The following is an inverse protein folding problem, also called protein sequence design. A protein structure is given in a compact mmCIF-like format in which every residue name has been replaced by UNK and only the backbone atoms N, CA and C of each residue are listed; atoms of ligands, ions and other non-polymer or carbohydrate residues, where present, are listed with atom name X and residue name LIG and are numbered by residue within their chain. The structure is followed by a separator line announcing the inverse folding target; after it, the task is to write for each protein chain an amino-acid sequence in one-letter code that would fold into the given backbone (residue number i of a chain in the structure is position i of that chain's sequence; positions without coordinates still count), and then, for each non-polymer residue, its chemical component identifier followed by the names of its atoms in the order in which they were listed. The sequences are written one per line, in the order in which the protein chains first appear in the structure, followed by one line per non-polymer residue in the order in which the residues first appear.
data_IF_011438167201
#
_entry.id   IF_011438167201
#
_cell.length_a   1.000
_cell.length_b   1.000
_cell.length_c   1.000
_cell.angle_alpha   90.00
_cell.angle_beta   90.00
_cell.angle_gamma   90.00
#
_symmetry.space_group_name_H-M   'P 1'
#
loop_
_entity.id
_entity.type
_entity.pdbx_description
1 polymer ?
#
# COMPACT_ATOMS: atom_id res chain seq x y z
N UNK A 1 11.97 -24.77 -17.63
CA UNK A 1 12.67 -24.32 -16.40
C UNK A 1 13.22 -23.10 -16.74
N UNK A 2 13.15 -22.32 -17.53
CA UNK A 2 14.16 -20.68 -17.43
C UNK A 2 13.41 -20.11 -16.54
N UNK A 3 11.72 -20.17 -17.51
CA UNK A 3 10.06 -19.55 -16.68
C UNK A 3 9.96 -19.64 -15.35
N UNK A 4 10.85 -21.20 -14.62
CA UNK A 4 10.03 -20.80 -13.27
C UNK A 4 11.30 -20.75 -12.29
N UNK A 5 12.14 -20.05 -13.19
CA UNK A 5 13.40 -19.35 -12.29
C UNK A 5 12.95 -17.71 -12.25
N UNK A 6 12.17 -17.47 -13.24
CA UNK A 6 12.16 -15.91 -13.18
C UNK A 6 10.72 -15.55 -12.33
N UNK A 7 9.79 -16.87 -12.02
CA UNK A 7 8.76 -16.25 -11.19
C UNK A 7 8.90 -16.07 -9.77
N UNK A 8 9.58 -16.59 -8.96
CA UNK A 8 10.25 -15.83 -7.73
C UNK A 8 10.79 -14.79 -7.53
N UNK A 9 11.75 -13.79 -8.14
CA UNK A 9 11.43 -12.79 -8.58
C UNK A 9 10.81 -11.72 -8.75
N UNK A 10 9.84 -12.41 -9.22
CA UNK A 10 8.57 -11.28 -9.83
C UNK A 10 7.79 -10.76 -8.45
N UNK A 11 7.74 -11.54 -7.69
CA UNK A 11 6.61 -11.38 -6.44
C UNK A 11 6.95 -10.28 -5.24
N UNK A 12 8.52 -9.83 -5.46
CA UNK A 12 8.79 -8.79 -4.48
C UNK A 12 9.10 -7.23 -5.67
N UNK A 13 9.50 -7.34 -7.12
CA UNK A 13 9.76 -5.96 -7.86
C UNK A 13 8.03 -5.24 -8.09
N UNK A 14 7.16 -6.97 -8.42
CA UNK A 14 5.88 -6.38 -8.93
C UNK A 14 5.02 -5.43 -7.64
N UNK A 15 5.13 -6.13 -6.65
CA UNK A 15 4.65 -4.90 -6.14
C UNK A 15 5.06 -3.13 -5.56
N UNK A 16 6.39 -3.29 -5.36
CA UNK A 16 6.70 -2.46 -5.14
C UNK A 16 7.10 -1.23 -6.99
N UNK A 17 6.89 -1.96 -7.68
CA UNK A 17 6.70 -1.22 -9.16
C UNK A 17 5.47 -0.34 -9.63
N UNK A 18 4.28 -1.55 -8.83
CA UNK A 18 2.91 -1.23 -9.07
C UNK A 18 2.80 0.02 -8.15
N UNK A 19 3.37 -0.05 -6.59
CA UNK A 19 3.26 1.43 -6.05
C UNK A 19 4.02 2.49 -6.65
N UNK A 20 4.84 2.44 -6.93
CA UNK A 20 5.81 3.60 -7.60
C UNK A 20 4.69 4.01 -9.11
N UNK A 21 4.45 3.11 -9.61
CA UNK A 21 3.60 3.54 -11.41
C UNK A 21 2.39 4.61 -10.71
N UNK A 22 1.59 3.45 -9.92
CA UNK A 22 0.59 4.47 -9.40
C UNK A 22 0.74 5.32 -8.63
N UNK A 23 1.55 6.01 -7.96
CA UNK A 23 1.87 7.60 -7.73
C UNK A 23 2.49 8.10 -8.65
N UNK A 24 3.54 7.78 -9.48
CA UNK A 24 3.65 8.68 -10.97
C UNK A 24 1.96 8.92 -11.88
N UNK A 25 1.56 7.96 -12.03
CA UNK A 25 0.01 7.96 -12.59
C UNK A 25 -0.98 9.00 -12.29
N UNK A 26 -1.02 8.70 -10.95
CA UNK A 26 -1.57 9.87 -9.55
C UNK A 26 -1.18 11.26 -9.89
N UNK A 27 0.32 11.58 -9.64
CA UNK A 27 0.66 12.79 -9.76
C UNK A 27 0.79 13.58 -11.01
N UNK A 28 0.28 12.77 -12.23
CA UNK A 28 0.42 13.09 -13.98
C UNK A 28 -0.52 13.09 -14.08
N UNK A 29 -2.09 12.66 -13.81
CA UNK A 29 -3.26 13.09 -13.82
C UNK A 29 -3.73 14.17 -12.79
N UNK A 30 -2.78 14.41 -11.86
CA UNK A 30 -3.18 15.46 -10.94
C UNK A 30 -2.78 17.02 -11.60
N UNK A 31 -1.78 16.71 -12.69
CA UNK A 31 -0.98 18.04 -12.93
C UNK A 31 -1.62 18.30 -14.35
N UNK A 32 -1.97 16.99 -15.17
CA UNK A 32 -3.00 16.88 -16.27
C UNK A 32 -4.43 17.60 -16.38
N UNK A 33 -5.25 17.35 -15.02
CA UNK A 33 -6.45 17.99 -14.75
C UNK A 33 -6.39 19.18 -14.62
N UNK A 34 -5.31 19.90 -13.73
CA UNK A 34 -5.20 21.42 -12.77
C UNK A 34 -4.81 21.90 -14.04
N UNK A 35 -3.60 21.86 -14.97
CA UNK A 35 -3.49 22.47 -15.94
C UNK A 35 -4.50 22.69 -16.83
N UNK A 36 -4.99 21.57 -17.29
CA UNK A 36 -6.39 21.39 -18.16
C UNK A 36 -7.65 21.97 -17.85
N UNK A 37 -7.69 22.05 -16.54
CA UNK A 37 -8.64 23.20 -15.75
C UNK A 37 -8.42 24.44 -15.88
N UNK A 38 -7.45 24.93 -15.79
CA UNK A 38 -7.03 26.25 -15.53
C UNK A 38 -6.77 26.72 -17.29
N UNK A 39 -6.31 25.81 -18.05
CA UNK A 39 -6.44 26.29 -19.64
C UNK A 39 -7.68 26.20 -20.21
N UNK A 40 -9.07 25.57 -19.18
CA UNK A 40 -10.33 25.76 -20.29
C UNK A 40 -11.02 26.33 -18.98
N UNK A 41 -10.61 27.29 -18.51
CA UNK A 41 -10.92 28.11 -17.21
C UNK A 41 -12.25 28.63 -17.50
N UNK A 42 -12.34 29.41 -18.61
CA UNK A 42 -13.81 29.95 -19.10
C UNK A 42 -14.74 28.95 -19.57
N UNK A 43 -14.57 27.77 -19.62
CA UNK A 43 -15.46 26.39 -20.05
C UNK A 43 -16.14 26.11 -18.49
N UNK A 44 -16.29 26.75 -17.09
CA UNK A 44 -16.05 25.87 -16.22
C UNK A 44 -17.27 27.04 -15.41
N UNK A 45 -18.56 26.41 -14.95
CA UNK A 45 -19.14 27.80 -13.80
C UNK A 45 -19.09 27.26 -12.43
N UNK A 46 -18.41 28.42 -11.03
CA UNK A 46 -18.22 29.74 -11.50
C UNK A 46 -16.69 28.99 -12.44
N UNK A 47 -16.09 29.95 -13.03
CA UNK A 47 -15.09 30.80 -13.83
C UNK A 47 -14.15 29.94 -12.57
N UNK A 48 -12.86 29.15 -12.90
CA UNK A 48 -12.00 28.99 -12.40
C UNK A 48 -10.60 29.93 -12.42
N UNK A 49 -10.09 30.64 -11.30
CA UNK A 49 -9.33 31.84 -11.64
C UNK A 49 -7.91 31.50 -10.97
N UNK A 50 -8.33 30.43 -10.48
CA UNK A 50 -7.10 30.29 -8.82
C UNK A 50 -6.45 29.00 -9.46
N UNK A 51 -4.92 28.74 -9.08
CA UNK A 51 -4.72 27.24 -9.07
C UNK A 51 -4.89 26.61 -8.39
N UNK A 52 -5.13 27.42 -7.09
CA UNK A 52 -5.96 26.20 -5.87
C UNK A 52 -7.12 25.49 -5.86
N UNK A 53 -7.77 26.54 -6.47
CA UNK A 53 -9.25 26.41 -7.57
C UNK A 53 -9.38 25.42 -8.59
N UNK A 54 -8.56 25.22 -9.62
CA UNK A 54 -8.19 24.13 -10.66
C UNK A 54 -7.69 22.97 -9.59
N UNK A 55 -7.11 22.61 -8.64
CA UNK A 55 -6.29 21.67 -7.71
C UNK A 55 -7.73 21.14 -7.16
N UNK A 56 -8.10 21.68 -6.51
CA UNK A 56 -9.47 21.56 -5.81
C UNK A 56 -10.56 20.25 -7.04
N UNK A 57 -11.03 21.36 -7.84
CA UNK A 57 -11.55 20.37 -8.89
C UNK A 57 -11.00 19.22 -9.46
N UNK A 58 -9.42 19.31 -9.60
CA UNK A 58 -8.75 17.89 -10.12
C UNK A 58 -8.65 17.13 -8.77
N UNK A 59 -9.04 17.48 -7.70
CA UNK A 59 -9.15 16.36 -6.53
C UNK A 59 -10.38 15.70 -6.45
N UNK A 60 -11.62 16.64 -6.15
CA UNK A 60 -12.93 16.13 -5.98
C UNK A 60 -13.06 15.02 -6.98
N UNK A 61 -12.82 15.42 -8.55
CA UNK A 61 -13.02 14.86 -9.38
C UNK A 61 -12.51 13.45 -9.76
N UNK A 62 -11.27 13.58 -9.41
CA UNK A 62 -10.54 11.94 -9.29
C UNK A 62 -10.29 11.38 -8.36
N UNK A 63 -10.77 11.61 -6.72
CA UNK A 63 -11.90 10.95 -6.03
C UNK A 63 -13.20 10.77 -6.01
N UNK A 64 -13.63 10.78 -7.16
CA UNK A 64 -15.08 10.55 -7.41
C UNK A 64 -16.12 11.13 -6.09
N UNK A 65 -15.59 12.29 -5.48
CA UNK A 65 -16.05 12.61 -4.62
C UNK A 65 -17.23 14.02 -5.59
N UNK A 66 -17.17 14.72 -6.43
CA UNK A 66 -17.33 15.67 -7.40
C UNK A 66 -18.79 16.37 -6.91
N UNK A 67 -18.50 17.40 -5.75
CA UNK A 67 -19.27 18.50 -4.95
C UNK A 67 -20.22 18.87 -5.89
N UNK A 68 -19.89 19.45 -7.18
CA UNK A 68 -20.77 19.78 -8.36
C UNK A 68 -20.94 21.28 -7.94
N UNK A 69 -19.67 21.48 -6.97
CA UNK A 69 -20.08 23.39 -6.68
C UNK A 69 -19.17 24.34 -8.09
N UNK A 70 -18.29 23.28 -8.90
CA UNK A 70 -17.47 23.43 -10.05
C UNK A 70 -17.61 23.04 -11.34
N UNK A 71 -18.63 23.53 -12.24
CA UNK A 71 -18.92 22.15 -13.15
C UNK A 71 -18.68 22.83 -14.80
N UNK A 72 -18.16 21.82 -15.35
CA UNK A 72 -18.49 22.19 -17.03
C UNK A 72 -19.27 22.56 -17.62
N UNK A 73 -19.44 23.97 -18.38
CA UNK A 73 -20.58 24.01 -18.99
C UNK A 73 -20.31 24.16 -20.47
N UNK A 74 -18.77 23.98 -20.67
CA UNK A 74 -18.59 24.47 -22.68
C UNK A 74 -18.32 22.92 -22.99
N UNK A 75 -18.60 23.02 -24.12
CA UNK A 75 -18.52 21.45 -24.90
C UNK A 75 -17.27 20.87 -24.79
N UNK A 76 -15.94 21.92 -24.82
CA UNK A 76 -14.34 21.56 -24.73
C UNK A 76 -14.07 21.11 -23.23
N UNK A 77 -15.24 22.07 -22.36
CA UNK A 77 -14.70 21.47 -20.69
C UNK A 77 -15.27 20.28 -20.38
N UNK A 78 -16.55 20.08 -21.13
CA UNK A 78 -16.92 18.43 -20.75
C UNK A 78 -16.17 17.21 -21.10
N UNK A 79 -15.64 17.40 -22.55
CA UNK A 79 -14.95 16.32 -23.04
C UNK A 79 -14.13 16.48 -21.78
N UNK A 80 -13.04 17.13 -22.26
CA UNK A 80 -11.77 17.29 -21.02
C UNK A 80 -12.44 16.72 -19.92
N UNK A 81 -13.30 16.68 -18.89
CA UNK A 81 -13.40 16.23 -17.92
C UNK A 81 -14.16 15.10 -17.59
N UNK A 82 -14.77 14.64 -19.03
CA UNK A 82 -14.87 13.15 -19.06
C UNK A 82 -13.96 12.56 -19.22
N UNK A 83 -12.25 12.76 -20.01
CA UNK A 83 -11.39 12.36 -20.01
C UNK A 83 -10.33 12.29 -18.61
N UNK A 84 -10.76 13.05 -17.90
CA UNK A 84 -10.26 12.92 -16.43
C UNK A 84 -11.13 12.17 -15.53
N UNK A 85 -12.08 12.04 -15.61
CA UNK A 85 -13.39 11.07 -14.74
C UNK A 85 -12.52 9.47 -15.28
N UNK A 86 -13.02 9.44 -16.48
CA UNK A 86 -12.19 7.66 -16.93
C UNK A 86 -11.03 7.42 -16.54
N UNK A 87 -9.95 8.50 -16.51
CA UNK A 87 -8.74 8.06 -15.95
C UNK A 87 -8.74 8.44 -14.57
N UNK A 88 -9.36 8.80 -13.98
CA UNK A 88 -9.45 9.77 -12.73
C UNK A 88 -10.17 7.87 -12.00
N UNK A 89 -11.45 7.62 -12.21
CA UNK A 89 -11.53 5.86 -11.63
C UNK A 89 -10.31 5.06 -11.31
N UNK A 90 -9.90 4.78 -12.75
CA UNK A 90 -8.70 3.67 -13.10
C UNK A 90 -7.43 4.26 -11.99
N UNK A 91 -6.88 5.77 -11.69
CA UNK A 91 -5.88 5.76 -11.23
C UNK A 91 -6.12 5.91 -9.51
N UNK A 92 -6.93 6.14 -9.28
CA UNK A 92 -7.82 6.19 -8.05
C UNK A 92 -7.75 4.82 -7.14
N UNK A 93 -8.51 4.15 -7.76
CA UNK A 93 -8.65 2.62 -7.55
C UNK A 93 -7.41 1.71 -7.31
N UNK A 94 -6.50 1.84 -8.38
CA UNK A 94 -5.01 1.51 -8.06
C UNK A 94 -4.32 1.85 -7.53
N UNK A 95 -4.24 3.01 -7.46
CA UNK A 95 -3.61 3.82 -5.70
C UNK A 95 -3.91 3.82 -4.39
N UNK A 96 -5.32 3.85 -4.18
CA UNK A 96 -5.81 3.34 -2.78
C UNK A 96 -5.22 1.63 -2.59
N UNK A 97 -5.69 0.94 -3.59
CA UNK A 97 -5.06 -0.67 -3.57
C UNK A 97 -3.83 -0.30 -3.13
N UNK A 98 -2.75 0.25 -3.77
CA UNK A 98 -1.17 0.41 -3.42
C UNK A 98 -1.09 1.15 -2.22
N UNK A 99 -1.60 1.60 -1.68
CA UNK A 99 -1.03 2.11 0.09
C UNK A 99 -1.94 1.57 0.78
N UNK A 100 -3.27 1.17 0.46
CA UNK A 100 -3.58 0.25 2.09
C UNK A 100 -3.25 -0.98 1.61
N UNK A 101 -3.09 -1.93 0.75
CA UNK A 101 -2.87 -3.17 0.71
C UNK A 101 -1.21 -3.74 1.20
N UNK A 102 0.00 -2.88 1.36
CA UNK A 102 0.56 -3.00 2.44
C UNK A 102 0.50 -2.61 3.88
N UNK A 103 -0.23 -1.62 4.26
CA UNK A 103 -0.69 -1.42 5.37
C UNK A 103 -1.34 -2.89 6.18
N UNK A 104 -2.28 -2.99 5.41
CA UNK A 104 -3.22 -4.60 5.82
C UNK A 104 -2.08 -5.46 5.64
N UNK A 105 -1.39 -5.88 4.87
CA UNK A 105 -0.76 -7.13 4.80
C UNK A 105 0.39 -7.02 6.37
N UNK A 106 0.92 -6.05 6.47
CA UNK A 106 2.10 -5.11 7.67
C UNK A 106 1.14 -5.95 8.59
N UNK A 107 0.43 -4.84 8.95
CA UNK A 107 -0.93 -5.24 10.21
C UNK A 107 -1.00 -6.82 10.50
N UNK A 108 -1.71 -7.42 8.76
CA UNK A 108 -1.85 -8.84 9.31
C UNK A 108 -1.07 -9.91 9.40
N UNK A 109 -0.02 -9.40 8.27
CA UNK A 109 1.22 -10.73 8.50
C UNK A 109 2.00 -10.70 10.57
N UNK A 110 1.87 -9.57 11.02
CA UNK A 110 2.58 -9.27 12.10
C UNK A 110 1.62 -10.32 13.37
N UNK A 111 0.55 -9.95 12.94
CA UNK A 111 -0.68 -10.79 14.01
C UNK A 111 -0.69 -12.37 13.73
N UNK A 112 -0.68 -12.86 11.99
CA UNK A 112 -0.71 -14.07 11.59
C UNK A 112 1.09 -15.02 11.87
N UNK A 113 1.91 -14.26 11.97
CA UNK A 113 3.22 -15.15 11.86
C UNK A 113 3.76 -15.44 13.24
N UNK A 114 2.68 -14.66 14.22
CA UNK A 114 3.36 -14.47 15.67
C UNK A 114 4.90 -13.95 15.56
N UNK A 115 5.51 -13.34 16.40
CA UNK A 115 7.28 -12.73 16.63
C UNK A 115 7.82 -14.57 16.32
N UNK A 116 8.63 -14.49 15.18
CA UNK A 116 9.12 -15.48 14.46
C UNK A 116 10.74 -15.07 15.53
N UNK A 117 10.94 -15.55 16.08
CA UNK A 117 12.32 -15.39 17.29
C UNK A 117 12.96 -16.18 16.60
N UNK A 118 13.59 -15.41 15.75
CA UNK A 118 14.85 -15.52 14.79
C UNK A 118 16.20 -16.60 15.96
N UNK A 119 16.16 -17.86 15.76
CA UNK A 119 17.27 -18.78 16.23
C UNK A 119 18.48 -18.20 16.46
N UNK A 120 18.66 -17.64 17.41
CA UNK A 120 20.56 -17.31 17.45
C UNK A 120 21.17 -18.90 17.06
N UNK A 121 21.47 -18.74 16.04
CA UNK A 121 22.25 -20.52 15.88
C UNK A 121 23.72 -20.79 16.42
N UNK A 122 24.59 -19.85 16.98
CA UNK A 122 25.71 -19.41 17.82
C UNK A 122 25.38 -19.62 19.44
N UNK A 123 25.88 -20.16 20.04
CA UNK A 123 26.42 -20.03 21.60
C UNK A 123 24.90 -19.94 22.32
N UNK A 124 23.80 -20.80 22.21
CA UNK A 124 22.98 -21.12 22.18
C UNK A 124 22.43 -22.56 22.89
N UNK A 125 21.18 -22.88 23.77
CA UNK A 125 20.61 -24.46 24.36
C UNK A 125 19.28 -24.66 23.52
N UNK A 126 19.46 -25.68 22.94
CA UNK A 126 18.46 -26.40 22.46
C UNK A 126 18.04 -27.08 23.58
N UNK A 127 16.64 -27.42 23.72
CA UNK A 127 15.31 -28.10 24.29
C UNK A 127 14.54 -28.45 24.20
N UNK A 128 14.57 -29.68 23.66
CA UNK A 128 13.59 -31.11 23.16
C UNK A 128 12.61 -31.25 24.10
N UNK A 129 11.38 -30.90 23.65
CA UNK A 129 9.89 -31.11 24.58
C UNK A 129 9.58 -30.23 25.69
N UNK A 130 8.39 -30.76 26.09
CA UNK A 130 7.77 -30.05 26.77
C UNK A 130 7.39 -30.97 28.46
N UNK A 131 8.29 -31.36 29.19
CA UNK A 131 8.13 -31.76 30.35
C UNK A 131 8.40 -30.83 31.28
N UNK A 132 8.07 -31.30 32.89
CA UNK A 132 8.48 -30.09 33.56
C UNK A 132 10.07 -29.53 33.91
N UNK A 133 10.51 -31.18 33.67
CA UNK A 133 12.09 -30.52 33.58
C UNK A 133 12.29 -29.57 32.77
N UNK A 134 11.82 -30.05 31.38
CA UNK A 134 12.23 -28.72 30.30
C UNK A 134 12.16 -27.93 30.59
N UNK A 135 10.46 -27.30 31.11
CA UNK A 135 10.07 -25.79 31.49
C UNK A 135 10.94 -25.52 32.32
N UNK A 136 11.56 -25.72 33.62
CA UNK A 136 12.21 -25.56 34.45
C UNK A 136 13.62 -25.04 34.16
N UNK A 137 14.25 -25.97 33.22
CA UNK A 137 15.43 -25.71 32.59
C UNK A 137 15.13 -24.58 31.35
N UNK A 138 14.21 -24.46 30.80
CA UNK A 138 14.06 -23.16 29.86
C UNK A 138 13.98 -21.64 30.85
N UNK A 139 13.53 -22.06 31.83
CA UNK A 139 13.14 -20.80 32.60
C UNK A 139 14.87 -20.29 33.36
N UNK A 140 15.09 -21.15 34.11
CA UNK A 140 16.54 -21.11 34.86
C UNK A 140 17.69 -20.79 33.53
N UNK A 141 17.76 -21.24 31.94
CA UNK A 141 18.21 -20.70 31.81
C UNK A 141 18.14 -19.36 30.79
N UNK A 142 17.15 -18.88 31.05
CA UNK A 142 16.32 -17.62 30.63
C UNK A 142 16.78 -16.79 31.22
N UNK A 143 16.33 -17.15 32.68
CA UNK A 143 16.92 -15.78 34.03
C UNK A 143 18.73 -16.32 33.87
N UNK A 144 19.55 -16.82 33.55
CA UNK A 144 21.01 -16.91 33.28
C UNK A 144 20.92 -15.85 31.77
N UNK A 145 19.95 -15.39 31.77
CA UNK A 145 20.40 -14.45 30.35
C UNK A 145 20.64 -15.26 29.20
N UNK A 146 21.04 -16.54 28.97
CA UNK A 146 21.09 -18.06 28.24
C UNK A 146 20.09 -17.89 26.96
N UNK A 147 20.43 -17.34 25.03
CA UNK A 147 19.68 -17.81 24.36
C UNK A 147 18.97 -19.37 24.48
N UNK A 148 17.62 -19.33 24.37
CA UNK A 148 17.30 -21.03 24.33
C UNK A 148 16.12 -20.82 23.37
N UNK A 149 16.00 -22.14 22.56
CA UNK A 149 15.06 -22.67 21.44
C UNK A 149 14.36 -23.96 21.84
N UNK A 150 13.27 -23.88 22.10
CA UNK A 150 12.53 -24.61 22.26
C UNK A 150 11.95 -25.78 21.40
N UNK A 151 12.14 -27.28 21.27
CA UNK A 151 11.65 -27.83 19.88
C UNK A 151 10.60 -29.04 20.35
N UNK A 152 8.90 -28.23 20.42
CA UNK A 152 7.96 -29.21 20.99
C UNK A 152 6.68 -29.89 19.68
N UNK A 153 6.77 -30.58 19.57
CA UNK A 153 5.54 -31.62 19.08
C UNK A 153 4.07 -30.81 19.09
N UNK A 154 3.70 -29.72 20.09
CA UNK A 154 2.71 -29.36 20.52
C UNK A 154 2.56 -28.50 19.63
N UNK A 155 1.32 -28.19 19.43
CA UNK A 155 0.60 -27.19 18.39
C UNK A 155 1.39 -25.86 19.05
N UNK A 156 1.61 -24.77 18.44
CA UNK A 156 1.90 -23.94 18.83
C UNK A 156 0.30 -22.90 19.18
N UNK A 157 -0.17 -22.60 20.37
CA UNK A 157 -1.36 -22.07 20.76
C UNK A 157 -1.04 -20.60 20.71
#
# INVERSE_FOLDING_TARGET
MFLLILSKDFSHSSAAAGTIFAFISFTTLLFYSTYGALYLSEGFNPRIESLMTAFYFSIETMSTVGYGDIVPVSESARLFTISVIISGITVFATSMTSIFGPLIRGGFNKLVKGNNHTMHRKDHFIVCGHSILAINTILQLNQRGQNVTVISNLPRA
#
